data_IF_549490330572
#
_entry.id   IF_549490330572
#
_cell.length_a   1.000
_cell.length_b   1.000
_cell.length_c   1.000
_cell.angle_alpha   90.00
_cell.angle_beta   90.00
_cell.angle_gamma   90.00
#
_symmetry.space_group_name_H-M   'P 1'
#
loop_
_entity.id
_entity.type
_entity.pdbx_description
1 polymer ?
#
# COMPACT_ATOMS: atom_id res chain seq x y z
N UNK A 1 5.44 38.09 -22.75
CA UNK A 1 4.15 38.86 -23.54
C UNK A 1 4.13 38.23 -24.65
N UNK A 2 3.16 37.60 -24.92
CA UNK A 2 1.35 37.53 -24.72
C UNK A 2 0.71 35.96 -25.15
N UNK A 3 0.38 35.32 -23.50
CA UNK A 3 -1.14 35.67 -23.34
C UNK A 3 -2.19 34.68 -24.00
N UNK A 4 -2.27 33.54 -23.28
CA UNK A 4 -3.75 33.20 -23.84
C UNK A 4 -4.63 33.58 -23.81
N UNK A 5 -5.41 33.70 -24.42
CA UNK A 5 -7.10 33.20 -24.51
C UNK A 5 -7.40 32.06 -25.36
N UNK A 6 -8.46 31.30 -24.44
CA UNK A 6 -10.17 31.30 -24.73
C UNK A 6 -10.65 30.70 -23.50
N UNK A 7 -11.88 31.68 -22.75
CA UNK A 7 -12.85 31.49 -22.47
C UNK A 7 -14.20 30.43 -22.82
N UNK A 8 -14.06 29.92 -21.62
CA UNK A 8 -15.74 29.27 -21.63
C UNK A 8 -16.93 28.80 -22.92
N UNK A 9 -16.93 27.69 -22.58
CA UNK A 9 -18.73 27.36 -22.60
C UNK A 9 -19.23 26.04 -22.20
N UNK A 10 -20.78 26.53 -21.52
CA UNK A 10 -21.68 25.43 -20.58
C UNK A 10 -21.99 24.58 -20.99
N UNK A 11 -22.56 23.56 -21.15
CA UNK A 11 -23.90 23.49 -20.94
C UNK A 11 -24.27 22.19 -20.40
N UNK A 12 -25.15 22.45 -19.18
CA UNK A 12 -25.96 21.51 -18.30
C UNK A 12 -27.27 20.98 -19.21
N UNK A 13 -27.42 19.96 -18.99
CA UNK A 13 -28.52 18.77 -19.21
C UNK A 13 -29.11 18.10 -18.00
N UNK A 14 -29.91 18.35 -17.71
CA UNK A 14 -30.84 17.42 -16.36
C UNK A 14 -32.04 17.08 -17.53
N UNK A 15 -31.99 15.33 -17.50
CA UNK A 15 -33.50 14.95 -17.88
C UNK A 15 -34.48 14.43 -16.26
N UNK A 16 -35.34 14.65 -16.50
CA UNK A 16 -36.27 14.38 -15.95
C UNK A 16 -36.91 12.85 -15.54
N UNK A 17 -37.03 12.24 -14.43
CA UNK A 17 -37.92 10.96 -14.44
C UNK A 17 -39.10 11.10 -13.82
N UNK A 18 -40.13 11.09 -14.29
CA UNK A 18 -41.60 11.03 -13.78
C UNK A 18 -41.57 9.32 -12.94
N UNK A 19 -42.19 9.70 -11.71
CA UNK A 19 -42.53 8.48 -11.27
C UNK A 19 -44.20 8.34 -11.02
N UNK A 20 -44.96 7.48 -11.98
CA UNK A 20 -46.25 7.67 -10.70
C UNK A 20 -46.04 6.79 -9.80
N UNK A 21 -47.23 7.33 -9.13
CA UNK A 21 -47.92 5.88 -7.90
C UNK A 21 -49.15 5.76 -8.38
N UNK A 22 -49.69 4.68 -7.81
CA UNK A 22 -50.67 4.75 -6.91
C UNK A 22 -50.94 3.67 -5.73
N UNK A 23 -51.29 4.42 -5.02
CA UNK A 23 -53.07 4.12 -3.88
C UNK A 23 -52.73 3.25 -2.87
N UNK A 24 -53.56 3.61 -1.56
CA UNK A 24 -53.72 2.62 -0.38
C UNK A 24 -54.73 1.64 -0.19
N UNK A 25 -54.03 0.95 0.66
CA UNK A 25 -54.98 0.26 1.86
C UNK A 25 -56.60 -0.63 2.08
N UNK A 26 -57.01 -1.59 2.41
CA UNK A 26 -57.53 -1.01 4.00
C UNK A 26 -56.32 -1.53 5.48
N UNK A 27 -56.86 -0.90 6.31
CA UNK A 27 -56.44 -1.53 7.56
C UNK A 27 -57.75 -2.88 7.98
N UNK A 28 -57.10 -4.03 9.02
CA UNK A 28 -58.01 -4.47 9.84
C UNK A 28 -57.30 -4.74 11.05
N UNK A 29 -58.26 -3.88 11.95
CA UNK A 29 -57.85 -3.69 13.37
C UNK A 29 -58.95 -4.32 13.93
N UNK A 30 -58.94 -4.62 15.40
CA UNK A 30 -58.48 -5.83 16.14
C UNK A 30 -59.77 -7.06 17.12
N UNK A 31 -59.31 -7.88 17.34
CA UNK A 31 -59.89 -9.28 17.64
C UNK A 31 -59.46 -8.91 19.07
N UNK A 32 -60.21 -8.92 19.96
CA UNK A 32 -60.79 -8.77 21.46
C UNK A 32 -60.24 -10.02 22.82
N UNK A 33 -60.05 -10.16 23.10
CA UNK A 33 -59.50 -10.95 24.38
C UNK A 33 -60.70 -11.71 25.02
N UNK A 34 -60.29 -13.25 24.94
CA UNK A 34 -61.03 -14.63 25.23
C UNK A 34 -60.61 -14.70 26.71
N UNK A 35 -61.21 -14.88 27.86
CA UNK A 35 -60.35 -15.09 29.45
C UNK A 35 -59.76 -16.45 29.61
N UNK A 36 -57.98 -16.14 29.70
CA UNK A 36 -57.59 -16.85 30.30
C UNK A 36 -57.42 -17.14 31.78
N UNK A 37 -58.14 -18.16 32.11
CA UNK A 37 -58.10 -18.72 33.69
C UNK A 37 -56.41 -18.58 33.96
N UNK A 38 -56.42 -17.71 35.35
CA UNK A 38 -54.83 -17.15 35.78
C UNK A 38 -54.59 -18.78 36.94
N UNK A 39 -53.57 -19.31 37.38
CA UNK A 39 -52.75 -20.33 38.20
C UNK A 39 -52.53 -19.15 39.02
N UNK A 40 -52.61 -19.19 40.50
CA UNK A 40 -51.81 -18.38 41.53
C UNK A 40 -50.15 -18.71 41.04
N UNK A 41 -49.98 -16.91 40.91
CA UNK A 41 -47.92 -17.22 40.69
C UNK A 41 -47.43 -17.46 41.94
N UNK A 42 -46.58 -18.38 42.32
CA UNK A 42 -45.62 -18.43 43.64
C UNK A 42 -44.81 -17.49 43.11
N UNK A 43 -44.64 -16.52 44.10
CA UNK A 43 -43.84 -15.14 44.67
C UNK A 43 -42.14 -15.69 44.32
N UNK A 44 -41.50 -16.37 43.90
CA UNK A 44 -40.14 -16.47 44.20
C UNK A 44 -39.70 -15.20 44.33
N UNK A 45 -38.90 -14.75 45.05
CA UNK A 45 -38.48 -13.51 45.28
C UNK A 45 -37.03 -13.68 44.38
N UNK A 46 -36.77 -13.07 42.71
CA UNK A 46 -35.28 -13.21 42.46
C UNK A 46 -34.38 -12.61 42.79
N UNK A 47 -32.99 -13.22 43.29
CA UNK A 47 -31.87 -12.64 43.97
C UNK A 47 -31.67 -11.78 42.89
N UNK A 48 -30.62 -10.54 42.93
CA UNK A 48 -30.41 -9.77 41.92
C UNK A 48 -29.59 -10.28 41.12
N UNK A 49 -29.50 -11.05 39.93
CA UNK A 49 -28.50 -11.62 39.38
C UNK A 49 -27.13 -10.42 38.67
N UNK A 50 -26.70 -10.59 39.51
CA UNK A 50 -24.92 -9.79 39.37
C UNK A 50 -24.82 -9.58 38.13
N UNK A 51 -25.01 -8.62 37.36
CA UNK A 51 -24.37 -8.48 35.90
C UNK A 51 -22.92 -8.52 35.90
N UNK A 52 -22.18 -9.47 35.41
CA UNK A 52 -21.21 -9.64 35.29
C UNK A 52 -20.26 -8.36 34.73
N UNK A 53 -19.40 -7.65 35.32
CA UNK A 53 -18.72 -6.55 34.86
C UNK A 53 -18.42 -7.03 33.71
N UNK A 54 -19.13 -5.92 32.30
CA UNK A 54 -18.80 -5.61 31.21
C UNK A 54 -17.43 -5.52 30.79
N UNK A 55 -16.62 -6.42 30.21
CA UNK A 55 -15.38 -6.45 29.58
C UNK A 55 -15.31 -5.16 28.99
N UNK A 56 -14.79 -4.17 29.35
CA UNK A 56 -14.15 -3.15 28.56
C UNK A 56 -12.84 -4.01 27.69
N UNK A 57 -13.31 -4.19 26.50
CA UNK A 57 -11.99 -4.53 25.44
C UNK A 57 -11.62 -3.00 25.65
N UNK A 58 -10.07 -2.98 25.98
CA UNK A 58 -9.17 -2.21 25.83
C UNK A 58 -8.81 -1.72 24.57
N UNK A 59 -9.20 -0.42 23.96
CA UNK A 59 -9.65 0.34 22.39
C UNK A 59 -7.77 -0.52 21.94
N UNK A 60 -7.77 -0.70 20.66
CA UNK A 60 -6.89 -1.95 20.40
C UNK A 60 -5.57 -1.25 20.29
N UNK A 61 -4.67 -1.52 20.73
CA UNK A 61 -3.19 -0.97 20.43
C UNK A 61 -2.94 -0.66 18.97
N UNK A 62 -2.15 0.67 19.28
CA UNK A 62 -1.67 0.83 17.84
C UNK A 62 -0.74 -0.34 17.44
N UNK A 63 0.19 -0.64 16.21
CA UNK A 63 0.73 -1.39 15.85
C UNK A 63 1.77 -1.49 16.27
N UNK A 64 2.97 -2.32 16.79
CA UNK A 64 4.16 -1.55 16.48
C UNK A 64 4.96 -1.42 15.61
N UNK A 65 5.85 0.03 15.47
CA UNK A 65 6.42 0.50 14.58
C UNK A 65 8.02 0.49 14.06
N UNK A 66 8.44 -0.31 15.60
CA UNK A 66 9.97 -0.52 15.68
C UNK A 66 10.50 -1.35 14.44
N UNK A 67 10.17 -1.58 13.38
CA UNK A 67 10.89 -2.20 12.17
C UNK A 67 10.64 -1.01 11.01
N UNK A 68 10.02 0.22 11.37
CA UNK A 68 9.72 0.73 10.08
C UNK A 68 10.13 2.71 10.51
N UNK A 69 12.04 2.62 10.25
CA UNK A 69 12.53 3.56 10.82
C UNK A 69 12.09 4.88 10.77
N UNK A 70 11.32 5.34 9.36
CA UNK A 70 10.34 6.69 8.87
C UNK A 70 9.41 6.91 10.22
N UNK A 71 8.89 5.77 11.42
CA UNK A 71 8.11 6.27 12.54
C UNK A 71 8.97 6.72 13.45
N UNK A 72 9.94 6.61 13.02
CA UNK A 72 11.06 7.38 14.70
C UNK A 72 12.30 8.67 14.04
N UNK A 73 12.39 8.83 12.63
CA UNK A 73 12.88 9.87 12.10
C UNK A 73 11.92 11.22 12.50
N UNK A 74 12.55 12.28 13.30
CA UNK A 74 11.92 13.61 13.43
C UNK A 74 11.66 14.47 12.51
N UNK A 75 12.63 14.30 10.85
CA UNK A 75 12.23 15.52 9.94
C UNK A 75 11.15 14.50 8.97
N UNK A 76 10.46 13.50 9.53
CA UNK A 76 9.70 12.65 8.43
C UNK A 76 7.99 12.50 9.33
N UNK A 77 7.26 13.18 8.82
CA UNK A 77 5.59 13.25 9.28
C UNK A 77 4.80 12.06 8.80
N UNK A 78 5.23 10.93 9.13
CA UNK A 78 4.26 9.92 8.54
C UNK A 78 3.21 9.64 9.17
N UNK A 79 1.89 9.04 8.14
CA UNK A 79 0.64 9.11 8.66
C UNK A 79 0.50 8.70 9.89
N UNK A 80 -0.67 8.40 11.02
CA UNK A 80 -0.82 7.32 11.45
C UNK A 80 -0.73 5.92 11.54
N UNK A 81 -0.46 5.36 12.02
CA UNK A 81 -0.32 3.63 11.90
C UNK A 81 -1.64 2.97 12.91
N UNK A 82 -3.15 2.69 12.23
CA UNK A 82 -3.59 2.53 12.78
C UNK A 82 -3.56 0.32 12.86
N UNK A 83 -3.39 0.20 12.35
CA UNK A 83 -2.70 -1.82 12.44
C UNK A 83 -2.00 -1.70 10.99
N UNK A 84 -1.85 -3.07 10.89
CA UNK A 84 -0.95 -3.37 10.24
C UNK A 84 -1.53 -4.52 8.83
N UNK A 85 -0.91 -4.90 7.70
CA UNK A 85 -1.05 -5.68 6.52
C UNK A 85 -2.10 -7.25 6.70
N UNK A 86 -1.09 -7.82 7.94
CA UNK A 86 -1.18 -9.26 8.11
C UNK A 86 -2.72 -8.96 8.54
N UNK A 87 -3.17 -7.87 9.85
CA UNK A 87 -3.93 -7.92 10.84
C UNK A 87 -5.43 -7.54 9.62
N UNK A 88 -5.23 -6.53 8.82
CA UNK A 88 -5.94 -5.88 8.26
C UNK A 88 -6.68 -7.14 7.16
N UNK A 89 -5.81 -7.73 6.33
CA UNK A 89 -5.98 -8.07 4.83
C UNK A 89 -6.23 -9.54 5.19
N UNK A 90 -7.37 -10.56 5.72
CA UNK A 90 -6.90 -11.95 6.07
C UNK A 90 -7.52 -12.89 4.53
N UNK A 91 -6.13 -13.76 3.83
CA UNK A 91 -6.60 -14.44 2.97
C UNK A 91 -7.96 -14.66 2.60
N UNK A 92 -8.81 -14.91 1.17
CA UNK A 92 -9.76 -15.28 0.68
C UNK A 92 -9.80 -17.08 1.43
N UNK A 93 -11.77 -17.41 1.81
CA UNK A 93 -11.68 -18.77 2.43
C UNK A 93 -11.07 -19.52 1.37
N UNK A 94 -10.61 -20.64 2.10
CA UNK A 94 -9.77 -21.91 1.36
C UNK A 94 -8.28 -21.49 1.25
N UNK A 95 -7.59 -20.48 1.48
CA UNK A 95 -6.12 -19.90 1.46
C UNK A 95 -5.95 -20.00 2.74
N UNK A 96 -4.31 -20.31 2.43
CA UNK A 96 -3.15 -19.94 3.83
C UNK A 96 -2.33 -19.36 3.10
N UNK A 97 -1.65 -18.39 4.22
CA UNK A 97 -0.19 -17.39 3.54
C UNK A 97 0.67 -18.59 3.38
N UNK A 98 1.30 -18.15 2.80
CA UNK A 98 2.50 -18.77 2.78
C UNK A 98 3.70 -18.47 3.69
N UNK A 99 4.29 -19.61 4.40
CA UNK A 99 5.61 -19.49 5.57
C UNK A 99 6.21 -18.56 5.04
N UNK A 100 7.12 -17.59 5.42
CA UNK A 100 7.74 -16.38 5.00
C UNK A 100 8.69 -16.39 6.26
N UNK A 101 10.33 -16.06 6.16
CA UNK A 101 11.35 -16.09 7.43
C UNK A 101 10.91 -14.53 7.85
N UNK A 102 10.90 -14.42 9.26
CA UNK A 102 10.16 -13.42 9.84
C UNK A 102 11.02 -12.35 9.82
N UNK A 103 12.31 -11.73 9.82
CA UNK A 103 13.52 -11.04 8.89
C UNK A 103 13.30 -10.94 7.97
N UNK A 104 12.98 -11.75 6.75
CA UNK A 104 12.94 -11.46 5.35
C UNK A 104 11.80 -9.91 4.70
N UNK A 105 12.52 -9.62 4.00
CA UNK A 105 11.78 -8.94 3.00
C UNK A 105 10.63 -8.88 3.04
N UNK A 106 10.13 -9.97 2.60
CA UNK A 106 8.39 -10.57 2.31
C UNK A 106 8.07 -10.72 3.91
N UNK A 107 8.67 -11.16 4.92
CA UNK A 107 8.30 -11.11 6.50
C UNK A 107 8.22 -9.62 7.18
N UNK A 108 9.10 -8.61 6.49
CA UNK A 108 8.67 -7.82 6.89
C UNK A 108 7.70 -6.79 6.23
N UNK A 109 7.46 -7.07 5.04
CA UNK A 109 6.27 -6.60 4.28
C UNK A 109 5.21 -6.90 4.32
N UNK A 110 4.89 -7.88 5.16
CA UNK A 110 3.88 -8.67 5.92
C UNK A 110 3.12 -7.83 6.46
N UNK A 111 4.03 -7.14 7.77
CA UNK A 111 3.64 -5.95 8.43
C UNK A 111 3.48 -4.84 8.10
N UNK A 112 3.68 -4.34 7.23
CA UNK A 112 3.35 -2.91 6.76
C UNK A 112 2.44 -2.01 7.88
N UNK A 113 2.62 -1.01 8.33
CA UNK A 113 1.80 0.16 8.95
C UNK A 113 1.05 0.19 8.10
N UNK A 114 -0.58 0.66 8.12
CA UNK A 114 -1.55 1.04 7.57
C UNK A 114 -2.00 2.11 8.29
N UNK A 115 -2.40 3.24 7.13
CA UNK A 115 -3.42 4.22 8.22
C UNK A 115 -4.71 4.10 7.87
N UNK A 116 -5.55 4.82 8.62
CA UNK A 116 -7.16 4.41 8.91
C UNK A 116 -7.46 4.18 8.07
N UNK A 117 -8.62 2.76 7.68
CA UNK A 117 -9.53 3.10 6.51
C UNK A 117 -10.23 3.99 6.01
N UNK A 118 -10.19 4.19 4.54
CA UNK A 118 -10.65 5.46 3.59
C UNK A 118 -9.95 6.38 3.97
N UNK A 119 -8.57 6.50 3.79
CA UNK A 119 -7.78 7.11 3.79
C UNK A 119 -7.37 7.41 2.12
N UNK A 120 -7.71 8.67 1.79
CA UNK A 120 -7.25 9.13 0.61
C UNK A 120 -5.70 9.26 -0.10
N UNK A 121 -5.57 8.66 -1.06
CA UNK A 121 -4.14 8.28 -2.10
C UNK A 121 -3.87 9.91 -2.38
N UNK A 122 -2.54 10.62 -1.86
CA UNK A 122 -2.30 11.85 -2.24
C UNK A 122 -1.29 12.05 -2.76
N UNK A 123 -0.66 12.64 -3.77
CA UNK A 123 0.57 12.86 -4.30
C UNK A 123 1.26 13.56 -3.98
N UNK A 124 2.74 13.78 -3.91
CA UNK A 124 3.35 14.52 -3.04
C UNK A 124 3.55 16.29 -3.28
N UNK A 125 2.46 16.66 -4.00
CA UNK A 125 1.94 17.81 -3.74
C UNK A 125 0.60 18.18 -2.88
N UNK A 126 0.10 17.04 -2.46
CA UNK A 126 -0.76 16.84 -1.45
C UNK A 126 -2.25 16.72 -2.20
N UNK A 127 -2.20 16.94 -3.84
CA UNK A 127 -3.71 16.12 -4.65
C UNK A 127 -3.90 15.10 -4.34
N UNK A 128 -4.94 15.17 -3.78
CA UNK A 128 -6.09 13.16 -4.10
C UNK A 128 -5.79 12.83 -5.93
N UNK A 129 -5.40 11.64 -5.32
CA UNK A 129 -5.32 10.52 -6.77
C UNK A 129 -5.93 9.78 -6.69
N UNK A 130 -6.44 9.53 -5.20
CA UNK A 130 -7.77 8.52 -5.53
C UNK A 130 -8.23 8.93 -4.18
N UNK A 131 -9.37 8.75 -4.10
CA UNK A 131 -10.16 9.35 -2.97
C UNK A 131 -10.22 8.02 -2.33
N UNK A 132 -10.35 8.08 -0.92
CA UNK A 132 -10.13 6.77 0.05
C UNK A 132 -11.38 5.98 -0.19
N UNK A 133 -12.09 5.92 -0.63
CA UNK A 133 -13.74 4.82 -0.66
C UNK A 133 -13.25 4.46 -2.16
N UNK A 134 -12.25 4.65 -3.11
CA UNK A 134 -12.09 4.21 -4.31
C UNK A 134 -11.87 2.85 -4.75
N UNK A 135 -12.69 1.98 -5.62
CA UNK A 135 -13.36 0.71 -5.29
C UNK A 135 -11.88 -0.21 -5.61
N UNK A 136 -10.67 0.15 -6.12
CA UNK A 136 -9.60 -0.05 -6.39
C UNK A 136 -8.36 0.28 -5.61
N UNK A 137 -8.71 0.78 -4.32
CA UNK A 137 -7.95 1.07 -3.26
C UNK A 137 -8.06 0.97 -1.69
N UNK A 138 -7.34 -0.76 -1.26
CA UNK A 138 -7.49 -1.01 -0.35
C UNK A 138 -7.11 -0.88 0.88
N UNK A 139 -5.65 -0.28 1.30
CA UNK A 139 -5.14 0.88 2.42
C UNK A 139 -4.05 1.97 1.39
N UNK A 140 -3.64 2.75 2.32
CA UNK A 140 -2.56 3.24 2.17
C UNK A 140 -1.75 3.00 3.32
N UNK A 141 -0.56 2.73 2.71
CA UNK A 141 0.36 2.46 4.07
C UNK A 141 1.04 3.81 4.86
N UNK A 142 1.66 3.85 5.84
CA UNK A 142 1.98 4.95 6.64
C UNK A 142 3.39 5.90 6.14
N UNK A 143 3.99 5.57 5.13
CA UNK A 143 5.65 5.64 4.61
C UNK A 143 4.87 7.03 3.79
N UNK A 144 5.94 8.13 3.99
CA UNK A 144 6.02 9.33 3.27
C UNK A 144 6.31 9.11 1.45
N UNK A 145 5.45 10.23 1.30
CA UNK A 145 5.63 10.03 -0.38
C UNK A 145 7.24 11.23 -0.88
N UNK A 146 7.26 12.20 0.60
CA UNK A 146 8.06 13.65 0.31
C UNK A 146 7.67 14.84 -0.39
N UNK A 147 8.08 15.82 -0.33
CA UNK A 147 7.42 17.42 -1.20
C UNK A 147 7.87 17.37 -2.41
N UNK A 148 8.36 16.44 -3.32
CA UNK A 148 9.24 16.62 -4.48
C UNK A 148 8.41 15.40 -5.75
N UNK A 149 8.47 15.18 -6.36
CA UNK A 149 7.80 14.59 -7.71
C UNK A 149 8.95 13.23 -7.87
N UNK A 150 9.74 12.67 -6.58
CA UNK A 150 10.50 11.84 -6.48
C UNK A 150 9.66 10.47 -5.30
N UNK A 151 10.05 9.43 -5.97
CA UNK A 151 8.90 8.38 -5.19
C UNK A 151 8.68 8.23 -6.23
N UNK A 152 8.37 8.16 -7.28
CA UNK A 152 7.23 7.47 -8.11
C UNK A 152 7.35 5.83 -8.20
N UNK A 153 6.48 4.72 -8.74
CA UNK A 153 6.69 3.75 -8.94
C UNK A 153 7.94 2.66 -8.61
N UNK A 154 8.79 2.76 -9.45
CA UNK A 154 10.10 1.97 -9.27
C UNK A 154 10.78 2.79 -7.74
N UNK A 155 10.68 3.53 -7.78
CA UNK A 155 11.44 4.60 -6.35
C UNK A 155 10.76 3.73 -5.11
N UNK A 156 9.50 3.72 -5.08
CA UNK A 156 8.37 3.18 -3.97
C UNK A 156 9.43 1.58 -3.58
N UNK A 157 9.42 0.90 -4.73
CA UNK A 157 10.15 -0.36 -4.40
C UNK A 157 11.35 -0.30 -4.05
N UNK A 158 12.29 0.28 -4.33
CA UNK A 158 13.88 0.77 -3.97
C UNK A 158 13.57 1.40 -2.15
N UNK A 159 12.75 2.34 -1.98
CA UNK A 159 12.41 2.66 -1.21
C UNK A 159 11.80 1.79 -0.07
N UNK A 160 11.18 0.60 0.08
CA UNK A 160 10.86 -0.07 1.13
C UNK A 160 11.95 -1.58 1.27
N UNK A 161 12.90 -1.52 0.07
CA UNK A 161 13.39 -2.42 0.27
C UNK A 161 14.35 -1.87 1.07
N UNK A 162 15.11 -0.66 1.01
CA UNK A 162 16.08 0.23 1.50
C UNK A 162 16.25 0.25 3.15
N UNK A 163 14.56 0.61 3.08
CA UNK A 163 14.08 0.37 4.35
C UNK A 163 14.55 -0.73 5.70
N UNK A 164 13.60 -2.16 4.88
CA UNK A 164 14.20 -3.11 5.23
C UNK A 164 15.64 -3.12 5.73
N UNK A 165 16.63 -2.85 4.56
CA UNK A 165 17.56 -3.39 4.77
C UNK A 165 18.73 -2.05 5.77
N UNK A 166 17.89 -0.87 6.87
CA UNK A 166 18.39 -0.35 7.46
C UNK A 166 17.46 -1.12 8.71
N UNK A 167 16.70 -1.43 8.78
CA UNK A 167 16.13 -2.39 10.11
C UNK A 167 16.84 -3.11 10.41
N UNK A 168 17.42 -3.93 8.92
CA UNK A 168 18.33 -4.81 9.63
C UNK A 168 19.89 -4.52 9.65
N UNK A 169 20.12 -3.38 9.86
CA UNK A 169 21.49 -3.11 10.24
C UNK A 169 22.31 -2.95 8.83
N UNK A 170 21.90 -3.39 7.46
CA UNK A 170 22.30 -3.63 6.31
C UNK A 170 22.78 -2.98 5.39
N UNK A 171 22.84 -1.40 5.82
CA UNK A 171 23.03 0.09 5.29
C UNK A 171 23.50 -0.21 4.16
N UNK A 172 24.92 -0.45 4.42
CA UNK A 172 26.33 -0.82 3.66
C UNK A 172 25.89 -1.22 2.64
N UNK A 173 25.72 -2.47 2.75
CA UNK A 173 25.13 -3.18 1.66
C UNK A 173 23.83 -2.40 0.55
N UNK A 174 23.77 -1.09 0.54
CA UNK A 174 22.19 -0.83 -0.01
C UNK A 174 23.13 -0.10 -1.15
N UNK A 175 22.88 -0.40 -2.74
CA UNK A 175 23.06 0.50 -3.74
C UNK A 175 22.23 0.04 -4.57
N UNK A 176 21.40 1.07 -5.44
CA UNK A 176 20.62 1.07 -6.61
C UNK A 176 20.88 1.30 -7.70
N UNK A 177 20.55 0.60 -8.92
CA UNK A 177 21.13 0.96 -10.27
C UNK A 177 20.50 2.82 -11.34
N UNK A 178 21.27 2.96 -11.84
CA UNK A 178 20.85 4.16 -13.11
C UNK A 178 21.49 3.22 -13.83
N UNK A 179 21.29 4.94 -14.59
CA UNK A 179 21.79 5.24 -16.08
C UNK A 179 23.11 4.94 -16.02
N UNK A 180 24.05 5.75 -15.32
CA UNK A 180 25.51 5.54 -15.35
C UNK A 180 26.31 4.42 -14.13
N UNK A 181 25.26 3.82 -13.54
CA UNK A 181 26.05 2.51 -12.79
C UNK A 181 25.25 2.11 -11.70
N UNK A 182 25.88 1.81 -10.80
CA UNK A 182 25.23 1.19 -9.30
C UNK A 182 25.86 2.87 -8.50
N UNK A 183 24.37 3.17 -7.34
CA UNK A 183 24.59 4.34 -6.55
C UNK A 183 24.74 4.02 -4.86
N UNK A 184 26.08 3.84 -4.39
CA UNK A 184 25.88 3.33 -3.33
C UNK A 184 25.68 3.86 -1.84
N UNK A 185 25.16 3.66 -0.97
CA UNK A 185 24.86 4.24 0.64
C UNK A 185 26.14 4.76 0.84
N UNK A 186 27.40 4.08 0.95
CA UNK A 186 28.75 3.88 1.44
C UNK A 186 29.56 5.02 0.36
N UNK A 187 29.04 5.51 -0.84
CA UNK A 187 29.35 6.57 -1.52
C UNK A 187 29.17 8.10 -1.12
N UNK A 188 27.89 7.53 -1.14
CA UNK A 188 27.41 8.82 -0.44
C UNK A 188 27.71 9.19 0.99
N UNK A 189 27.63 8.55 1.80
CA UNK A 189 28.26 8.55 3.63
C UNK A 189 29.68 9.64 3.15
N UNK A 190 30.46 8.92 2.59
CA UNK A 190 31.80 9.46 2.69
C UNK A 190 31.79 11.18 1.62
N UNK A 191 30.80 11.74 1.30
CA UNK A 191 30.53 12.68 0.44
C UNK A 191 31.31 12.36 -0.86
N UNK A 192 30.30 11.73 -1.40
CA UNK A 192 30.33 11.89 -3.07
C UNK A 192 28.82 11.33 -3.69
N UNK A 193 28.72 12.23 -4.43
CA UNK A 193 26.96 12.35 -5.08
C UNK A 193 27.56 12.32 -6.32
N UNK A 194 26.49 11.44 -7.49
CA UNK A 194 25.89 12.07 -8.82
C UNK A 194 26.32 13.10 -9.27
N UNK A 195 26.90 14.29 -10.17
CA UNK A 195 26.80 15.34 -10.89
C UNK A 195 26.75 15.17 -12.33
N UNK A 196 25.91 15.63 -13.23
CA UNK A 196 26.27 16.00 -14.30
C UNK A 196 27.11 17.18 -14.50
N UNK A 197 28.50 17.21 -15.43
CA UNK A 197 29.31 18.25 -16.15
C UNK A 197 28.93 18.72 -17.63
N UNK A 198 27.92 18.68 -17.90
CA UNK A 198 27.11 18.79 -19.11
C UNK A 198 27.35 18.08 -20.39
N UNK A 199 27.84 16.70 -20.19
CA UNK A 199 28.75 15.60 -20.94
C UNK A 199 28.35 14.42 -20.56
N UNK A 200 28.30 13.84 -19.18
CA UNK A 200 28.21 12.46 -18.45
C UNK A 200 28.09 12.33 -16.86
N UNK A 201 27.24 11.75 -16.56
CA UNK A 201 27.58 11.48 -15.22
C UNK A 201 28.42 10.77 -14.58
N UNK A 202 29.03 11.74 -13.35
CA UNK A 202 30.42 10.96 -12.42
C UNK A 202 30.14 11.49 -11.19
N UNK A 203 31.06 10.70 -10.55
CA UNK A 203 30.74 10.98 -8.84
C UNK A 203 31.65 12.59 -8.71
N UNK A 204 31.44 13.18 -7.69
CA UNK A 204 31.71 14.31 -7.44
C UNK A 204 31.99 14.65 -6.07
N UNK A 205 32.22 15.06 -5.16
CA UNK A 205 33.07 15.46 -3.94
C UNK A 205 31.64 16.60 -3.48
N UNK A 206 30.99 16.07 -2.26
CA UNK A 206 29.67 16.40 -1.59
C UNK A 206 30.34 16.76 -0.22
N UNK A 207 29.44 17.05 0.64
CA UNK A 207 29.22 16.85 2.25
C UNK A 207 29.29 15.62 2.40
N UNK A 208 30.34 14.54 3.73
CA UNK A 208 29.85 13.78 4.26
C UNK A 208 28.75 13.49 5.23
N UNK A 209 28.38 12.50 5.01
CA UNK A 209 26.78 12.33 5.98
C UNK A 209 27.06 11.55 7.19
N UNK A 210 26.14 11.88 8.07
CA UNK A 210 26.03 10.85 8.98
C UNK A 210 25.90 9.59 9.18
N UNK A 211 25.62 8.67 9.82
CA UNK A 211 25.11 7.22 9.83
C UNK A 211 23.57 7.67 10.42
N UNK A 212 22.98 8.26 9.97
CA UNK A 212 21.33 8.22 10.67
C UNK A 212 20.21 8.30 9.17
N UNK A 213 18.83 7.46 10.13
CA UNK A 213 18.16 7.55 8.94
C UNK A 213 17.94 8.64 8.29
N UNK A 214 17.40 9.83 8.67
CA UNK A 214 17.75 11.08 8.18
C UNK A 214 18.68 11.10 6.82
N UNK A 215 20.11 10.78 7.31
CA UNK A 215 20.79 11.30 5.61
C UNK A 215 20.92 10.30 4.86
N UNK A 216 20.47 8.24 5.29
CA UNK A 216 19.87 7.70 4.70
C UNK A 216 18.46 7.96 3.71
N UNK A 217 17.77 8.77 4.10
CA UNK A 217 16.54 9.73 2.98
C UNK A 217 16.54 10.26 2.26
N UNK A 218 18.28 11.01 2.55
CA UNK A 218 18.38 12.13 1.67
C UNK A 218 19.06 11.02 0.51
N UNK A 219 19.79 10.27 0.85
CA UNK A 219 20.51 9.43 -0.23
C UNK A 219 19.45 9.13 -1.01
N UNK A 220 18.67 8.17 -0.81
CA UNK A 220 17.44 8.02 -1.33
C UNK A 220 16.63 8.83 -2.70
N UNK A 221 16.73 9.87 -2.13
CA UNK A 221 16.60 11.13 -2.78
C UNK A 221 17.15 10.91 -3.95
N UNK A 222 18.63 10.94 -3.54
CA UNK A 222 19.47 11.30 -4.97
C UNK A 222 19.71 9.58 -5.56
N UNK A 223 19.39 8.80 -5.52
CA UNK A 223 18.68 7.64 -5.63
C UNK A 223 17.63 8.00 -6.94
N UNK A 224 16.61 8.30 -6.50
CA UNK A 224 15.08 8.62 -6.69
C UNK A 224 15.55 9.88 -8.47
N UNK A 225 16.62 10.68 -8.06
CA UNK A 225 16.99 11.21 -9.23
C UNK A 225 17.72 10.85 -10.66
N UNK A 226 18.15 9.67 -10.36
CA UNK A 226 19.08 9.50 -11.35
C UNK A 226 18.53 7.72 -11.55
N UNK A 227 17.82 6.81 -11.28
CA UNK A 227 17.22 5.79 -11.44
C UNK A 227 16.06 5.70 -11.95
N UNK A 228 15.03 4.81 -12.35
CA UNK A 228 14.00 4.20 -13.18
C UNK A 228 13.60 3.09 -13.31
N UNK A 229 12.08 3.08 -13.92
CA UNK A 229 11.81 1.30 -13.90
C UNK A 229 13.09 0.83 -14.51
N UNK A 230 13.35 1.41 -15.76
CA UNK A 230 14.35 0.24 -16.25
C UNK A 230 15.25 0.01 -15.45
N UNK A 231 16.02 1.10 -14.81
CA UNK A 231 17.47 0.61 -14.02
C UNK A 231 16.78 -0.50 -13.16
N UNK A 232 15.54 -0.26 -12.59
CA UNK A 232 15.02 -1.26 -11.67
C UNK A 232 14.82 -2.24 -12.20
N UNK A 233 14.25 -2.46 -13.48
CA UNK A 233 14.55 -3.86 -13.91
C UNK A 233 15.81 -4.59 -14.27
N UNK A 234 16.65 -3.62 -14.93
CA UNK A 234 18.10 -4.39 -14.95
C UNK A 234 18.74 -4.65 -13.51
N UNK A 235 18.44 -4.09 -12.31
CA UNK A 235 18.84 -4.31 -11.20
C UNK A 235 18.27 -5.56 -10.60
N UNK A 236 16.80 -5.58 -11.12
CA UNK A 236 16.18 -7.25 -10.22
C UNK A 236 16.53 -8.24 -10.95
N UNK A 237 16.71 -9.55 -10.44
CA UNK A 237 16.44 -11.03 -11.24
C UNK A 237 15.59 -11.37 -11.53
N UNK A 238 15.53 -12.04 -12.71
CA UNK A 238 14.58 -12.85 -13.40
C UNK A 238 14.07 -13.92 -12.18
N UNK A 239 12.70 -14.12 -12.17
CA UNK A 239 12.03 -15.20 -10.75
C UNK A 239 11.36 -15.86 -11.96
N UNK A 240 11.32 -17.74 -11.44
CA UNK A 240 10.34 -17.78 -12.16
C UNK A 240 9.09 -18.39 -11.76
N UNK A 241 8.02 -18.37 -12.17
CA UNK A 241 6.62 -18.11 -11.53
C UNK A 241 6.29 -18.95 -10.52
N UNK A 242 7.09 -20.53 -10.18
CA UNK A 242 7.11 -20.93 -9.11
C UNK A 242 7.85 -20.53 -8.00
N UNK A 243 8.34 -20.16 -8.14
CA UNK A 243 9.49 -19.12 -7.05
C UNK A 243 9.00 -17.67 -6.49
N UNK A 244 8.00 -17.20 -7.09
CA UNK A 244 7.45 -16.30 -6.50
C UNK A 244 7.29 -16.40 -4.77
N UNK A 245 7.00 -15.44 -4.48
CA UNK A 245 7.72 -14.99 -3.19
C UNK A 245 7.38 -13.86 -2.87
N UNK A 246 6.79 -13.01 -1.57
CA UNK A 246 6.48 -11.47 -1.03
C UNK A 246 7.98 -10.97 -0.97
N UNK A 247 8.06 -9.76 -1.38
CA UNK A 247 8.71 -8.99 -1.80
C UNK A 247 9.40 -9.23 -3.61
N UNK A 248 9.05 -10.42 -3.99
CA UNK A 248 9.19 -9.75 -5.52
C UNK A 248 8.47 -8.74 -6.40
N UNK A 249 8.53 -8.51 -7.36
CA UNK A 249 8.08 -6.78 -8.07
C UNK A 249 7.64 -7.64 -9.22
N UNK A 250 7.11 -6.80 -10.23
CA UNK A 250 6.49 -6.74 -11.58
C UNK A 250 6.83 -5.62 -12.17
N UNK A 251 7.61 -5.85 -13.43
CA UNK A 251 8.55 -4.48 -13.68
C UNK A 251 8.36 -4.56 -15.53
N UNK A 252 7.74 -3.42 -15.81
CA UNK A 252 7.43 -3.01 -16.78
C UNK A 252 8.44 -1.98 -16.97
N UNK A 253 9.28 -1.77 -18.08
CA UNK A 253 10.41 -0.78 -18.36
C UNK A 253 9.07 0.24 -19.50
N UNK A 254 9.41 1.47 -19.86
CA UNK A 254 9.14 2.11 -20.79
C UNK A 254 9.02 3.55 -20.23
N UNK A 255 8.96 4.22 -21.15
CA UNK A 255 8.39 5.63 -21.21
C UNK A 255 6.96 6.09 -21.39
N UNK A 256 5.66 6.29 -20.28
CA UNK A 256 6.06 5.69 -19.60
C UNK A 256 6.01 3.97 -19.26
N UNK A 257 6.98 3.60 -18.09
CA UNK A 257 6.97 2.35 -17.28
C UNK A 257 6.52 2.47 -15.89
N UNK A 258 5.94 0.63 -15.63
CA UNK A 258 5.52 1.22 -14.08
C UNK A 258 5.97 -0.32 -13.21
N UNK A 259 5.72 -0.15 -12.12
CA UNK A 259 6.14 -2.08 -11.37
C UNK A 259 4.98 -1.83 -10.11
N UNK A 260 4.92 -2.81 -9.33
CA UNK A 260 4.25 -2.99 -8.38
C UNK A 260 4.52 -4.22 -7.73
N UNK A 261 4.69 -4.35 -6.12
CA UNK A 261 5.07 -5.04 -5.46
C UNK A 261 4.12 -5.94 -4.72
N UNK A 262 4.89 -7.05 -4.90
CA UNK A 262 3.69 -8.47 -4.21
C UNK A 262 4.36 -8.13 -2.61
N UNK A 263 3.54 -7.98 -2.17
CA UNK A 263 2.89 -7.61 -0.67
C UNK A 263 2.74 -8.67 0.50
N UNK A 264 2.21 -9.95 0.20
CA UNK A 264 2.18 -10.86 0.67
C UNK A 264 1.08 -12.17 -0.28
N UNK A 265 1.53 -13.23 0.03
CA UNK A 265 1.54 -14.23 -0.75
C UNK A 265 0.73 -15.65 0.00
N UNK A 266 -0.68 -15.93 -0.64
CA UNK A 266 -1.75 -17.29 0.13
C UNK A 266 -1.57 -18.02 -0.88
N UNK A 267 -1.72 -19.21 -0.64
CA UNK A 267 -2.26 -20.90 -1.43
C UNK A 267 -3.20 -21.16 -0.50
N UNK A 268 -4.04 -22.16 -1.99
CA UNK A 268 -5.14 -23.09 -1.50
C UNK A 268 -4.46 -24.70 -1.42
N UNK A 269 -5.47 -25.28 -1.25
CA UNK A 269 -5.39 -26.97 -0.80
C UNK A 269 -5.20 -27.50 -2.96
N UNK A 270 -5.59 -26.37 -3.34
CA UNK A 270 -5.57 -26.94 -5.19
C UNK A 270 -4.04 -26.29 -6.02
N UNK A 271 -3.48 -25.40 -4.59
CA UNK A 271 -2.53 -25.12 -5.57
C UNK A 271 -2.27 -23.51 -5.79
N UNK A 272 -3.53 -22.98 -5.97
CA UNK A 272 -3.63 -21.73 -6.87
C UNK A 272 -3.17 -20.55 -5.58
N UNK A 273 -2.84 -19.32 -6.04
CA UNK A 273 -2.08 -18.56 -5.75
C UNK A 273 -2.75 -17.01 -5.39
N UNK A 274 -2.80 -16.40 -4.44
CA UNK A 274 -3.34 -15.17 -4.50
C UNK A 274 -2.43 -14.27 -3.72
N UNK A 275 -2.27 -12.95 -4.49
CA UNK A 275 -1.44 -11.77 -3.86
C UNK A 275 -2.39 -10.58 -3.18
N UNK A 276 -1.40 -10.10 -2.12
CA UNK A 276 -1.79 -8.63 -2.05
C UNK A 276 -0.55 -7.93 -2.92
N UNK A 277 -1.13 -7.26 -3.69
CA UNK A 277 -0.02 -5.95 -4.10
C UNK A 277 -0.42 -4.69 -4.07
N UNK A 278 1.18 -4.08 -3.65
CA UNK A 278 1.01 -2.58 -3.44
C UNK A 278 1.79 -1.76 -4.86
N UNK A 279 1.43 -0.86 -4.74
CA UNK A 279 2.15 0.33 -5.43
C UNK A 279 2.26 2.09 -5.38
N UNK A 280 3.18 2.60 -5.81
CA UNK A 280 3.21 4.03 -6.31
C UNK A 280 2.88 4.22 -7.61
N UNK A 281 2.61 5.33 -8.07
CA UNK A 281 2.09 5.76 -9.61
C UNK A 281 3.28 7.11 -9.97
N UNK A 282 2.64 7.64 -11.39
CA UNK A 282 3.73 8.60 -11.71
C UNK A 282 2.00 9.63 -11.93
N UNK A 283 2.15 11.00 -11.42
CA UNK A 283 3.48 11.80 -10.26
C UNK A 283 3.62 10.79 -8.96
N UNK A 284 4.68 10.92 -8.32
CA UNK A 284 4.82 10.56 -6.98
C UNK A 284 3.67 10.76 -5.87
N UNK A 285 3.13 9.25 -5.37
CA UNK A 285 2.12 9.42 -4.56
C UNK A 285 2.56 8.76 -3.35
N UNK A 286 1.53 8.53 -2.68
CA UNK A 286 1.78 7.80 -1.22
C UNK A 286 1.64 6.53 -1.62
N UNK A 287 2.44 5.15 -1.22
CA UNK A 287 2.26 3.90 -1.74
C UNK A 287 1.11 3.37 -1.26
N UNK A 288 0.28 2.60 -1.56
CA UNK A 288 -0.88 1.79 -2.05
C UNK A 288 -1.10 0.30 -1.89
N UNK A 289 -1.63 -0.29 -1.12
CA UNK A 289 -2.00 -1.78 -1.54
C UNK A 289 -3.51 -1.08 -2.63
N UNK A 290 -3.34 -2.09 -3.83
CA UNK A 290 -4.72 -2.29 -4.14
C UNK A 290 -5.17 -3.31 -3.90
N UNK A 291 -6.63 -3.35 -4.51
CA UNK A 291 -7.32 -4.61 -4.57
C UNK A 291 -8.49 -4.67 -6.41
N UNK A 292 -8.56 -5.72 -6.71
CA UNK A 292 -9.32 -6.17 -7.86
C UNK A 292 -10.68 -5.52 -7.60
N UNK A 293 -11.27 -5.76 -6.38
CA UNK A 293 -12.90 -5.49 -6.11
C UNK A 293 -13.13 -4.81 -4.56
N UNK A 294 -14.02 -4.48 -4.03
CA UNK A 294 -14.19 -3.70 -3.31
C UNK A 294 -13.95 -4.75 -1.89
N UNK A 295 -14.67 -5.93 -2.11
CA UNK A 295 -14.88 -7.19 -0.84
C UNK A 295 -13.38 -7.99 -1.03
N UNK A 296 -12.64 -7.62 -2.03
CA UNK A 296 -11.88 -8.64 -1.93
C UNK A 296 -10.35 -7.76 -2.29
N UNK A 297 -9.50 -7.75 -1.58
CA UNK A 297 -7.69 -7.31 -1.64
C UNK A 297 -6.87 -8.21 -2.35
N UNK A 298 -7.01 -9.54 -2.29
CA UNK A 298 -6.34 -10.72 -3.03
C UNK A 298 -6.17 -10.44 -4.63
N UNK A 299 -5.72 -10.16 -4.89
CA UNK A 299 -5.36 -10.74 -6.95
C UNK A 299 -5.29 -12.14 -7.22
N UNK A 300 -5.89 -12.67 -8.09
CA UNK A 300 -5.35 -13.81 -8.42
C UNK A 300 -4.25 -13.51 -9.90
N UNK A 301 -3.87 -15.17 -9.48
CA UNK A 301 -2.23 -14.62 -10.51
C UNK A 301 -2.97 -15.81 -11.52
N UNK A 302 -3.02 -15.40 -13.30
CA UNK A 302 -3.17 -16.73 -14.33
C UNK A 302 -2.38 -16.80 -15.29
N UNK A 303 -2.07 -18.00 -16.12
CA UNK A 303 -1.44 -18.40 -16.90
C UNK A 303 -0.88 -17.27 -17.66
N UNK A 304 -1.18 -15.62 -17.63
CA UNK A 304 -0.75 -14.62 -18.48
C UNK A 304 -0.02 -13.77 -17.27
N UNK A 305 -0.10 -13.61 -16.10
CA UNK A 305 0.68 -13.50 -15.17
C UNK A 305 -0.50 -12.17 -14.22
N UNK A 306 -0.22 -11.19 -13.75
CA UNK A 306 -1.03 -10.58 -12.76
C UNK A 306 -1.32 -9.05 -13.41
N UNK A 307 -3.12 -9.29 -13.62
CA UNK A 307 -3.57 -8.33 -14.10
C UNK A 307 -3.64 -7.45 -13.13
N UNK A 308 -4.18 -5.90 -12.89
CA UNK A 308 -3.93 -4.92 -12.14
C UNK A 308 -5.32 -3.37 -12.49
N UNK A 309 -6.10 -3.08 -11.95
CA UNK A 309 -7.10 -1.89 -12.58
C UNK A 309 -5.75 -1.04 -13.23
N UNK A 310 -5.12 -0.29 -12.77
CA UNK A 310 -4.29 0.98 -13.23
C UNK A 310 -3.17 0.28 -14.13
N UNK A 311 -3.20 -0.18 -14.90
CA UNK A 311 -1.97 -0.99 -16.44
C UNK A 311 -2.54 -2.32 -16.82
N UNK A 312 -1.76 -2.07 -17.85
CA UNK A 312 -1.75 -3.64 -18.91
C UNK A 312 -1.30 -4.84 -17.93
N UNK A 313 -1.63 -6.28 -18.49
CA UNK A 313 -0.83 -7.17 -17.66
C UNK A 313 0.47 -7.01 -17.51
N UNK A 314 1.07 -7.75 -15.97
CA UNK A 314 2.42 -7.63 -16.15
C UNK A 314 2.29 -9.55 -16.76
N UNK A 315 3.10 -9.91 -17.64
CA UNK A 315 3.65 -11.01 -17.91
C UNK A 315 4.36 -11.69 -16.60
N UNK A 316 4.29 -12.94 -16.81
CA UNK A 316 5.39 -13.19 -15.77
C UNK A 316 6.75 -13.53 -16.33
N UNK A 317 7.23 -12.59 -17.09
CA UNK A 317 8.57 -12.52 -17.95
C UNK A 317 8.67 -11.03 -17.65
N UNK A 318 8.09 -10.88 -16.31
CA UNK A 318 8.28 -9.18 -16.25
C UNK A 318 8.64 -9.16 -14.07
N UNK A 319 8.39 -10.70 -13.85
CA UNK A 319 8.63 -10.89 -12.53
C UNK A 319 10.31 -10.79 -12.39
N UNK A 320 10.45 -10.13 -11.05
CA UNK A 320 11.98 -9.55 -10.74
C UNK A 320 12.12 -9.75 -8.90
N UNK A 321 13.39 -9.99 -8.39
CA UNK A 321 13.42 -9.75 -7.36
C UNK A 321 14.82 -9.39 -7.41
N UNK A 322 14.85 -7.76 -6.45
CA UNK A 322 16.35 -7.55 -5.24
C UNK A 322 16.85 -8.44 -4.31
N UNK A 323 18.12 -8.92 -4.63
CA UNK A 323 19.07 -9.85 -3.54
C UNK A 323 18.94 -8.97 -2.47
N UNK A 324 18.64 -10.15 -1.53
CA UNK A 324 18.62 -10.17 -0.39
C UNK A 324 20.22 -10.01 0.23
#
# INVERSE_FOLDING_TARGET
MTSSMWMQRFLLLAMALTACEPSASPELRPGGPGPSTRPAATTTVATPHQALPVRTIPPPQPPDTSAYPWHHDPSIEPLEATDDLFARFAPPPGFRRVPVETRSFGGWLRHLPLAEPSTPVLDYAGGTVLPGDHRHLAAVTTIDVGDRDLQQCADAVMRLHAEWRWWRGEADRVSYGSGFGPIPWTRFRRGEQPAYDGKRVQWAASKPAPDTHRAFRRYLDVVFSWSNTGALERQGSPVSPEALRPGDFFVLPGNPGHTVLVLDLATDAAGRRVVLVGQSFMPAQRFQVLRPARDNAWFTLDDEGLKTPFWRTFPWSALRRLEG
#
